data_IF_396273290231
#
_entry.id   IF_396273290231
#
_cell.length_a   1.000
_cell.length_b   1.000
_cell.length_c   1.000
_cell.angle_alpha   90.00
_cell.angle_beta   90.00
_cell.angle_gamma   90.00
#
_symmetry.space_group_name_H-M   'P 1'
#
loop_
_entity.id
_entity.type
_entity.pdbx_description
1 polymer ?
#
# COMPACT_ATOMS: atom_id res chain seq x y z
N UNK A 1 -19.11 40.80 -45.91
CA UNK A 1 -20.04 40.97 -45.43
C UNK A 1 -20.81 40.43 -44.43
N UNK A 2 -20.91 41.07 -43.16
CA UNK A 2 -21.17 40.48 -41.86
C UNK A 2 -22.95 41.05 -42.18
N UNK A 3 -23.83 40.41 -42.30
CA UNK A 3 -25.27 40.60 -42.38
C UNK A 3 -25.31 40.66 -40.38
N UNK A 4 -26.01 41.77 -40.58
CA UNK A 4 -26.07 42.20 -38.49
C UNK A 4 -27.99 41.72 -39.24
N UNK A 5 -28.29 41.07 -38.25
CA UNK A 5 -29.65 40.87 -38.34
C UNK A 5 -30.28 42.21 -37.41
N UNK A 6 -31.58 42.33 -37.85
CA UNK A 6 -32.46 43.50 -37.71
C UNK A 6 -32.90 42.68 -36.37
N UNK A 7 -32.93 43.41 -35.17
CA UNK A 7 -33.29 43.04 -33.76
C UNK A 7 -34.58 42.50 -33.90
N UNK A 8 -35.72 42.64 -34.47
CA UNK A 8 -36.84 41.93 -34.46
C UNK A 8 -36.53 40.67 -35.52
N UNK A 9 -36.04 40.84 -36.42
CA UNK A 9 -35.27 38.66 -36.82
C UNK A 9 -35.20 38.24 -35.75
N UNK A 10 -34.00 38.64 -34.76
CA UNK A 10 -33.16 37.92 -33.83
C UNK A 10 -34.04 37.72 -32.99
N UNK A 11 -35.35 38.72 -32.37
CA UNK A 11 -36.49 38.10 -31.43
C UNK A 11 -36.96 36.81 -32.23
N UNK A 12 -37.42 37.13 -33.15
CA UNK A 12 -38.60 36.11 -34.06
C UNK A 12 -37.57 34.31 -34.01
N UNK A 13 -36.23 34.68 -34.29
CA UNK A 13 -35.74 33.56 -34.18
C UNK A 13 -35.46 33.17 -33.01
N UNK A 14 -34.76 33.55 -31.90
CA UNK A 14 -35.45 33.70 -30.32
C UNK A 14 -36.86 32.58 -30.00
N UNK A 15 -37.53 33.22 -30.40
CA UNK A 15 -39.30 32.84 -29.98
C UNK A 15 -39.12 31.65 -30.95
N UNK A 16 -38.68 31.52 -32.11
CA UNK A 16 -39.34 30.00 -32.73
C UNK A 16 -38.27 28.69 -32.00
N UNK A 17 -37.37 29.21 -31.86
CA UNK A 17 -36.14 28.16 -31.18
C UNK A 17 -36.59 27.84 -29.64
N UNK A 18 -37.27 28.68 -29.06
CA UNK A 18 -37.91 28.34 -27.55
C UNK A 18 -38.84 27.39 -27.86
N UNK A 19 -39.77 28.09 -28.75
CA UNK A 19 -40.73 26.68 -29.68
C UNK A 19 -40.46 25.25 -29.43
N UNK A 20 -39.48 25.58 -30.71
CA UNK A 20 -39.21 24.04 -30.58
C UNK A 20 -38.76 23.20 -29.46
N UNK A 21 -37.94 24.21 -28.61
CA UNK A 21 -37.31 23.74 -27.17
C UNK A 21 -38.83 23.75 -26.42
N UNK A 22 -39.69 24.01 -26.65
CA UNK A 22 -40.66 23.52 -25.37
C UNK A 22 -41.61 22.35 -26.19
N UNK A 23 -41.97 22.42 -27.44
CA UNK A 23 -42.25 20.98 -28.31
C UNK A 23 -41.64 20.10 -27.93
N UNK A 24 -40.38 20.06 -28.17
CA UNK A 24 -39.29 18.68 -27.90
C UNK A 24 -39.36 18.30 -26.20
N UNK A 25 -39.14 19.17 -25.38
CA UNK A 25 -39.89 18.91 -23.93
C UNK A 25 -40.85 18.37 -23.85
N UNK A 26 -42.16 18.62 -24.54
CA UNK A 26 -43.42 18.11 -24.09
C UNK A 26 -43.58 16.70 -24.92
N UNK A 27 -42.63 16.65 -25.95
CA UNK A 27 -42.70 15.51 -26.85
C UNK A 27 -41.59 14.61 -25.87
N UNK A 28 -40.62 14.91 -25.35
CA UNK A 28 -40.18 14.06 -24.36
C UNK A 28 -40.99 13.60 -23.50
N UNK A 29 -41.54 14.44 -22.60
CA UNK A 29 -42.56 14.27 -21.67
C UNK A 29 -43.56 13.37 -21.95
N UNK A 30 -44.41 13.27 -23.24
CA UNK A 30 -45.34 12.23 -23.61
C UNK A 30 -44.45 11.25 -24.40
N UNK A 31 -43.62 10.73 -24.19
CA UNK A 31 -43.02 9.51 -24.65
C UNK A 31 -42.49 8.76 -23.40
N UNK A 32 -42.36 9.13 -22.12
CA UNK A 32 -42.23 8.59 -21.03
C UNK A 32 -43.81 8.20 -20.61
N UNK A 33 -44.42 7.07 -20.96
CA UNK A 33 -45.10 6.48 -20.66
C UNK A 33 -44.39 5.10 -19.16
N UNK A 34 -45.02 5.72 -18.29
CA UNK A 34 -45.00 4.99 -17.55
C UNK A 34 -45.96 3.89 -17.30
N UNK A 35 -45.21 2.66 -17.61
CA UNK A 35 -46.46 1.46 -17.44
C UNK A 35 -46.36 1.34 -16.25
N UNK A 36 -46.86 1.23 -15.09
CA UNK A 36 -47.55 1.02 -14.25
C UNK A 36 -48.05 -0.40 -14.36
N UNK A 37 -47.21 -1.55 -14.19
CA UNK A 37 -47.82 -2.52 -13.56
C UNK A 37 -47.90 -3.04 -12.38
N UNK A 38 -49.64 -2.57 -11.72
CA UNK A 38 -50.15 -3.43 -10.57
C UNK A 38 -50.29 -4.62 -10.64
N UNK A 39 -48.75 -5.25 -9.96
CA UNK A 39 -48.94 -6.65 -9.87
C UNK A 39 -48.72 -6.23 -8.07
N UNK A 40 -49.48 -6.97 -7.55
CA UNK A 40 -49.43 -7.59 -5.83
C UNK A 40 -49.09 -8.56 -6.01
N UNK A 41 -47.31 -8.91 -6.22
CA UNK A 41 -46.90 -9.81 -5.75
C UNK A 41 -47.35 -9.88 -3.69
N UNK A 42 -47.12 -11.11 -3.10
CA UNK A 42 -47.25 -11.17 -2.08
C UNK A 42 -45.77 -11.59 -2.06
N UNK A 43 -44.72 -10.81 -1.36
CA UNK A 43 -43.47 -11.53 -1.20
C UNK A 43 -43.62 -12.00 0.17
N UNK A 44 -43.58 -13.68 0.14
CA UNK A 44 -43.99 -14.73 1.05
C UNK A 44 -42.46 -15.12 1.73
N UNK A 45 -41.48 -14.63 1.43
CA UNK A 45 -39.59 -14.59 1.76
C UNK A 45 -39.77 -14.27 2.86
N UNK A 46 -38.88 -14.70 4.10
CA UNK A 46 -38.44 -14.07 5.18
C UNK A 46 -37.05 -14.02 5.07
N UNK A 47 -36.36 -12.59 5.58
CA UNK A 47 -35.37 -12.59 5.35
C UNK A 47 -34.56 -12.33 6.78
N UNK A 48 -33.91 -13.60 7.10
CA UNK A 48 -33.40 -13.67 8.92
C UNK A 48 -32.35 -14.35 9.25
N UNK A 49 -31.32 -13.13 8.35
CA UNK A 49 -29.76 -13.85 9.43
C UNK A 49 -29.64 -13.25 10.65
N UNK A 50 -29.41 -14.28 11.41
CA UNK A 50 -29.04 -13.17 12.92
C UNK A 50 -28.11 -14.05 14.05
N UNK A 51 -27.37 -12.93 14.61
CA UNK A 51 -25.95 -14.01 15.56
C UNK A 51 -27.20 -14.78 16.76
N UNK A 52 -26.64 -16.18 16.28
CA UNK A 52 -27.89 -16.94 18.09
C UNK A 52 -26.87 -17.26 19.16
N UNK A 53 -25.94 -17.27 19.21
CA UNK A 53 -25.21 -17.79 20.36
C UNK A 53 -23.47 -16.93 19.89
N UNK A 54 -22.99 -16.65 21.45
CA UNK A 54 -21.59 -16.30 21.99
C UNK A 54 -20.92 -17.37 22.42
N UNK A 55 -20.17 -17.74 22.12
CA UNK A 55 -19.16 -18.76 23.67
C UNK A 55 -17.80 -17.72 23.83
N UNK A 56 -17.31 -18.25 24.98
CA UNK A 56 -15.91 -17.40 25.15
C UNK A 56 -15.19 -19.06 26.07
N UNK A 57 -13.55 -18.97 25.29
CA UNK A 57 -13.11 -19.95 25.63
C UNK A 57 -11.70 -19.42 26.32
N UNK A 58 -10.89 -20.11 27.03
CA UNK A 58 -9.33 -19.67 27.54
C UNK A 58 -8.77 -20.27 26.64
N UNK A 59 -7.57 -19.42 25.49
CA UNK A 59 -6.98 -20.02 24.65
C UNK A 59 -5.51 -20.51 25.59
N UNK A 60 -5.29 -19.68 26.03
CA UNK A 60 -3.41 -19.54 26.87
C UNK A 60 -3.49 -18.85 27.84
N UNK A 61 -3.17 -19.37 28.67
CA UNK A 61 -2.45 -18.41 30.34
C UNK A 61 -4.08 -18.23 31.15
N UNK A 62 -3.98 -17.26 31.67
CA UNK A 62 -4.88 -16.85 32.41
C UNK A 62 -6.13 -16.04 32.43
N UNK A 63 -6.38 -15.58 31.14
CA UNK A 63 -7.34 -14.54 30.73
C UNK A 63 -8.79 -14.99 30.76
N UNK A 64 -9.39 -14.63 31.27
CA UNK A 64 -10.82 -14.49 31.69
C UNK A 64 -12.24 -13.23 30.86
N UNK A 65 -12.96 -13.56 30.62
CA UNK A 65 -14.21 -12.70 30.23
C UNK A 65 -14.04 -11.67 31.91
N UNK A 66 -13.73 -10.09 30.79
CA UNK A 66 -14.00 -9.58 32.29
C UNK A 66 -15.60 -8.96 32.69
N UNK A 67 -16.60 -8.82 31.60
CA UNK A 67 -17.78 -9.07 31.83
C UNK A 67 -18.35 -10.41 30.64
N UNK A 68 -19.51 -10.79 31.06
CA UNK A 68 -19.90 -12.21 30.13
C UNK A 68 -20.35 -11.77 28.74
N UNK A 69 -20.22 -12.27 27.69
CA UNK A 69 -20.35 -12.09 26.29
C UNK A 69 -21.65 -12.31 25.78
N UNK A 70 -22.16 -11.04 25.63
CA UNK A 70 -23.31 -10.86 24.82
C UNK A 70 -23.47 -10.64 23.19
N UNK A 71 -25.15 -10.95 22.80
CA UNK A 71 -25.21 -10.73 21.29
C UNK A 71 -26.90 -10.14 21.40
N UNK A 72 -26.97 -9.05 20.14
CA UNK A 72 -28.14 -8.86 19.65
C UNK A 72 -28.49 -10.21 18.62
N UNK A 73 -29.46 -9.63 17.89
CA UNK A 73 -29.48 -10.12 16.57
C UNK A 73 -28.51 -9.81 15.29
N UNK A 74 -27.98 -8.67 15.53
CA UNK A 74 -26.83 -8.04 14.75
C UNK A 74 -25.13 -7.73 15.42
N UNK A 75 -25.62 -7.82 16.13
CA UNK A 75 -23.93 -7.42 16.74
C UNK A 75 -23.92 -8.52 17.77
N UNK A 76 -22.27 -8.82 18.27
CA UNK A 76 -21.84 -9.73 19.17
C UNK A 76 -21.14 -8.26 19.78
N UNK A 77 -20.77 -8.05 21.13
CA UNK A 77 -20.32 -7.69 22.49
C UNK A 77 -19.52 -8.74 23.10
N UNK A 78 -18.06 -8.86 23.61
CA UNK A 78 -17.30 -9.07 24.39
C UNK A 78 -16.03 -8.15 24.79
N UNK A 79 -15.95 -8.43 26.36
CA UNK A 79 -14.90 -7.72 27.41
C UNK A 79 -13.74 -9.02 27.59
N UNK A 80 -12.50 -8.64 27.58
CA UNK A 80 -11.24 -9.91 28.17
C UNK A 80 -10.86 -8.96 28.78
N UNK A 81 -10.28 -9.62 30.30
CA UNK A 81 -9.71 -9.72 31.01
C UNK A 81 -7.62 -10.66 30.49
N UNK A 82 -7.34 -10.32 30.38
CA UNK A 82 -5.78 -10.36 30.01
C UNK A 82 -4.93 -10.29 30.92
N UNK A 83 -3.89 -10.97 31.66
CA UNK A 83 -3.56 -10.53 32.85
C UNK A 83 -1.86 -10.92 32.71
N UNK A 84 -1.37 -11.40 32.08
CA UNK A 84 0.03 -11.73 30.89
C UNK A 84 0.03 -11.57 29.73
N UNK A 85 1.38 -10.60 29.04
CA UNK A 85 1.69 -11.31 27.79
C UNK A 85 1.85 -12.91 27.46
N UNK A 86 1.30 -12.93 26.72
CA UNK A 86 0.62 -14.36 25.87
C UNK A 86 -0.58 -14.94 26.26
N UNK A 87 -1.27 -14.53 27.08
CA UNK A 87 -2.84 -14.67 27.40
C UNK A 87 -3.81 -14.36 26.62
N UNK A 88 -4.54 -15.36 26.05
CA UNK A 88 -5.17 -15.25 25.22
C UNK A 88 -6.99 -15.70 24.82
N UNK A 89 -7.69 -15.45 24.86
CA UNK A 89 -9.16 -15.81 24.81
C UNK A 89 -9.86 -16.24 23.36
N UNK A 90 -10.42 -16.89 23.03
CA UNK A 90 -11.28 -17.47 21.72
C UNK A 90 -12.45 -17.09 22.42
N UNK A 91 -13.23 -16.33 21.17
CA UNK A 91 -14.92 -15.94 20.95
C UNK A 91 -15.39 -16.86 20.07
N UNK A 92 -16.75 -17.87 20.06
CA UNK A 92 -16.82 -17.95 18.63
C UNK A 92 -18.29 -17.76 18.88
N UNK A 93 -18.45 -17.04 17.44
CA UNK A 93 -19.62 -16.03 17.35
C UNK A 93 -20.75 -17.15 16.27
N UNK A 94 -21.71 -17.82 16.71
CA UNK A 94 -22.68 -18.25 15.88
C UNK A 94 -23.33 -17.46 15.09
N UNK A 95 -23.50 -17.82 13.95
CA UNK A 95 -24.74 -16.98 12.62
C UNK A 95 -25.72 -17.70 12.21
N UNK A 96 -26.53 -17.81 12.10
CA UNK A 96 -27.69 -18.60 11.54
C UNK A 96 -28.30 -18.29 10.45
N UNK A 97 -28.84 -18.49 9.84
CA UNK A 97 -30.13 -18.08 8.74
C UNK A 97 -31.18 -18.74 9.33
N UNK A 98 -32.38 -18.24 9.51
CA UNK A 98 -33.52 -18.70 10.00
C UNK A 98 -34.51 -18.12 9.37
N UNK A 99 -34.29 -17.70 7.73
CA UNK A 99 -35.22 -17.19 6.68
C UNK A 99 -35.01 -18.61 5.71
N UNK A 100 -35.68 -17.84 5.12
CA UNK A 100 -36.15 -19.01 3.28
C UNK A 100 -35.50 -18.79 2.37
N UNK A 101 -34.60 -17.07 2.63
CA UNK A 101 -33.57 -17.09 1.42
C UNK A 101 -31.91 -17.63 1.52
N UNK A 102 -31.41 -17.87 0.38
CA UNK A 102 -29.88 -17.84 0.64
C UNK A 102 -29.36 -16.34 1.15
N UNK A 103 -28.40 -16.87 1.59
CA UNK A 103 -27.39 -15.61 2.19
C UNK A 103 -25.95 -15.44 1.93
N UNK A 104 -25.61 -14.84 1.23
CA UNK A 104 -24.11 -14.05 1.33
C UNK A 104 -23.12 -13.78 1.86
N UNK A 105 -22.22 -13.54 2.45
CA UNK A 105 -21.36 -12.67 3.47
C UNK A 105 -20.69 -12.03 2.50
N UNK A 106 -21.49 -10.44 2.41
CA UNK A 106 -20.29 -9.24 2.04
C UNK A 106 -19.07 -8.65 2.74
N UNK A 107 -19.34 -8.36 3.89
CA UNK A 107 -17.77 -8.27 4.70
C UNK A 107 -17.82 -8.54 5.77
N UNK A 108 -17.19 -8.44 6.67
CA UNK A 108 -17.01 -8.97 8.13
C UNK A 108 -16.30 -7.42 8.37
N UNK A 109 -16.77 -6.39 9.55
CA UNK A 109 -16.29 -5.37 9.90
C UNK A 109 -16.12 -4.76 11.31
N UNK A 110 -14.59 -5.47 11.80
CA UNK A 110 -14.23 -5.85 13.78
C UNK A 110 -13.62 -3.83 13.69
N UNK A 111 -14.71 -3.59 14.89
CA UNK A 111 -14.07 -2.49 15.72
C UNK A 111 -13.14 -2.99 16.88
N UNK A 112 -12.20 -2.63 16.97
CA UNK A 112 -11.44 -2.49 18.41
C UNK A 112 -10.67 -1.51 19.07
N UNK A 113 -11.02 -1.20 20.03
CA UNK A 113 -10.10 -0.36 20.63
C UNK A 113 -8.61 -0.66 20.53
N UNK A 114 -8.32 0.57 20.20
CA UNK A 114 -6.88 0.64 19.47
C UNK A 114 -5.97 0.85 21.02
N UNK A 115 -5.37 -0.20 20.72
CA UNK A 115 -4.04 -0.96 22.15
C UNK A 115 -2.89 -1.73 21.75
N UNK A 116 -2.16 -1.44 21.54
CA UNK A 116 -0.67 -2.42 21.47
C UNK A 116 -0.67 -3.70 21.93
N UNK A 117 -0.84 -3.13 23.05
CA UNK A 117 -1.14 -4.41 24.05
C UNK A 117 -2.28 -5.74 23.59
N UNK A 118 -3.32 -5.46 22.82
CA UNK A 118 -3.89 -6.11 22.45
C UNK A 118 -3.37 -7.01 20.86
N UNK A 119 -3.91 -7.86 20.35
CA UNK A 119 -3.87 -8.33 18.94
C UNK A 119 -5.82 -9.62 19.04
N UNK A 120 -5.69 -8.96 17.52
CA UNK A 120 -6.92 -9.54 17.11
C UNK A 120 -7.04 -10.33 16.08
N UNK A 121 -7.59 -11.66 16.23
CA UNK A 121 -7.63 -12.68 14.61
C UNK A 121 -8.78 -13.06 14.52
N UNK A 122 -9.13 -13.35 13.13
CA UNK A 122 -10.72 -13.70 12.56
C UNK A 122 -9.87 -14.64 12.12
N UNK A 123 -11.23 -15.61 12.23
CA UNK A 123 -11.27 -16.73 11.03
C UNK A 123 -12.64 -17.29 11.07
N UNK A 124 -12.49 -18.43 10.25
CA UNK A 124 -13.76 -19.71 10.29
C UNK A 124 -14.66 -19.36 9.31
N UNK A 125 -15.61 -17.96 9.22
CA UNK A 125 -16.34 -17.63 8.01
C UNK A 125 -15.51 -16.53 7.65
N UNK A 126 -15.47 -16.24 5.95
CA UNK A 126 -14.70 -15.04 5.05
C UNK A 126 -16.22 -14.86 3.98
N UNK A 127 -15.41 -13.39 3.73
CA UNK A 127 -16.37 -13.10 2.61
C UNK A 127 -16.74 -14.01 1.40
N UNK A 128 -17.65 -14.21 0.56
CA UNK A 128 -18.12 -15.10 0.14
C UNK A 128 -19.01 -16.45 0.31
N UNK A 129 -18.33 -16.81 1.54
CA UNK A 129 -19.48 -17.85 2.33
C UNK A 129 -20.96 -17.50 2.49
N UNK A 130 -21.53 -18.82 1.67
CA UNK A 130 -23.27 -18.88 1.75
C UNK A 130 -23.74 -19.48 3.06
N UNK A 131 -24.65 -18.70 3.40
CA UNK A 131 -25.37 -19.28 4.19
C UNK A 131 -26.70 -19.45 4.02
N UNK A 132 -26.94 -20.78 3.72
CA UNK A 132 -28.36 -21.31 3.31
C UNK A 132 -29.54 -21.42 4.63
N UNK A 133 -30.80 -21.62 3.89
CA UNK A 133 -31.93 -21.36 5.18
C UNK A 133 -31.36 -22.61 5.86
N UNK A 134 -31.56 -22.25 7.41
CA UNK A 134 -31.75 -23.46 8.48
C UNK A 134 -30.13 -23.95 8.97
N UNK A 135 -29.00 -23.07 8.24
CA UNK A 135 -27.37 -23.54 7.87
C UNK A 135 -26.64 -22.38 9.50
N UNK A 136 -26.26 -22.64 10.14
CA UNK A 136 -25.18 -21.93 10.61
C UNK A 136 -23.59 -22.15 10.71
N UNK A 137 -23.26 -21.02 10.45
CA UNK A 137 -21.70 -20.96 10.48
C UNK A 137 -21.23 -20.27 11.33
N UNK A 138 -20.09 -20.64 11.89
CA UNK A 138 -18.79 -19.90 13.20
C UNK A 138 -18.33 -18.95 12.64
N UNK A 139 -17.99 -17.51 13.29
CA UNK A 139 -16.73 -16.89 13.19
C UNK A 139 -15.96 -16.43 14.57
N UNK A 140 -14.58 -17.04 14.34
CA UNK A 140 -14.01 -17.30 15.50
C UNK A 140 -13.42 -16.03 15.56
N UNK A 141 -13.16 -15.46 16.88
CA UNK A 141 -12.28 -14.46 17.36
C UNK A 141 -11.50 -14.50 18.24
N UNK A 142 -10.09 -14.54 18.45
CA UNK A 142 -9.03 -14.52 19.75
C UNK A 142 -8.67 -13.50 19.43
N UNK A 143 -8.20 -13.08 21.30
CA UNK A 143 -8.18 -11.91 21.65
C UNK A 143 -7.01 -12.32 22.26
N UNK A 144 -5.26 -11.93 22.15
CA UNK A 144 -4.55 -12.57 22.63
C UNK A 144 -3.30 -10.65 23.57
N UNK A 145 -3.27 -10.81 24.24
CA UNK A 145 -2.14 -10.03 25.20
C UNK A 145 -0.89 -9.97 24.67
N UNK A 146 -0.43 -9.16 23.91
CA UNK A 146 0.90 -9.59 22.71
C UNK A 146 2.00 -9.71 23.68
N UNK A 147 2.46 -10.42 23.37
CA UNK A 147 3.72 -11.08 24.12
C UNK A 147 4.94 -10.71 24.26
N UNK A 148 5.25 -9.84 22.99
CA UNK A 148 6.43 -8.66 22.60
C UNK A 148 5.83 -7.94 23.60
N UNK A 149 5.20 -6.74 24.28
CA UNK A 149 5.03 -5.71 25.39
C UNK A 149 5.66 -5.62 26.44
N UNK A 150 6.71 -5.02 26.81
CA UNK A 150 7.78 -5.27 27.72
C UNK A 150 6.72 -3.98 29.21
N UNK A 151 6.15 -3.20 28.55
CA UNK A 151 5.36 -2.22 29.24
C UNK A 151 3.94 -2.26 29.36
N UNK A 152 3.99 -2.66 31.03
CA UNK A 152 2.44 -3.25 31.05
C UNK A 152 1.12 -2.37 31.25
N UNK A 153 0.31 -1.62 30.04
CA UNK A 153 -0.86 -0.33 30.63
C UNK A 153 -1.06 -0.21 31.66
N UNK A 154 -1.28 0.76 32.29
CA UNK A 154 -2.05 0.95 33.58
C UNK A 154 -3.82 1.14 33.13
N UNK A 155 -4.53 0.08 33.45
CA UNK A 155 -6.45 -0.26 32.94
C UNK A 155 -6.27 0.32 31.62
N UNK A 156 -6.44 -1.00 30.58
CA UNK A 156 -6.32 -1.62 29.20
C UNK A 156 -8.38 -2.04 29.31
N UNK A 157 -9.14 -1.26 28.83
CA UNK A 157 -10.29 -1.80 28.51
C UNK A 157 -10.40 -1.74 27.42
N UNK A 158 -9.86 -2.95 26.35
CA UNK A 158 -10.50 -3.10 25.12
C UNK A 158 -11.77 -4.14 24.79
N UNK A 159 -12.71 -3.22 23.91
CA UNK A 159 -14.14 -3.45 23.37
C UNK A 159 -13.96 -3.88 22.13
N UNK A 160 -14.20 -4.86 21.56
CA UNK A 160 -14.17 -5.31 20.14
C UNK A 160 -16.12 -5.45 20.22
N UNK A 161 -16.22 -5.30 18.65
CA UNK A 161 -17.47 -4.86 18.02
C UNK A 161 -17.41 -5.99 16.53
N UNK A 162 -17.78 -6.56 16.38
CA UNK A 162 -17.75 -7.63 15.05
C UNK A 162 -19.09 -7.15 14.60
N UNK A 163 -18.77 -6.55 13.27
CA UNK A 163 -19.86 -6.57 12.40
C UNK A 163 -20.46 -7.44 11.36
N UNK A 164 -21.17 -8.24 11.01
CA UNK A 164 -21.07 -9.25 9.57
C UNK A 164 -22.42 -8.93 8.65
N UNK A 165 -21.73 -8.25 7.73
CA UNK A 165 -22.85 -7.80 6.95
C UNK A 165 -23.41 -9.12 5.89
N UNK A 166 -24.65 -9.34 5.70
CA UNK A 166 -24.73 -10.73 4.89
C UNK A 166 -26.21 -10.16 4.11
N UNK A 167 -25.49 -10.14 2.29
CA UNK A 167 -26.67 -9.58 1.13
C UNK A 167 -27.48 -11.22 1.05
N UNK A 168 -28.59 -10.97 0.63
CA UNK A 168 -29.11 -12.24 -0.47
C UNK A 168 -28.82 -12.70 -1.43
N UNK A 169 -28.19 -13.67 -1.46
CA UNK A 169 -27.71 -14.69 -2.86
C UNK A 169 -28.84 -14.46 -3.69
N UNK A 170 -28.54 -13.85 -4.79
CA UNK A 170 -29.23 -13.48 -5.69
C UNK A 170 -28.69 -14.82 -7.34
N UNK A 171 -27.91 -15.46 -6.71
CA UNK A 171 -27.31 -16.45 -7.68
C UNK A 171 -26.03 -16.21 -8.42
N UNK A 172 -26.05 -14.15 -8.11
CA UNK A 172 -24.77 -13.44 -9.06
C UNK A 172 -23.72 -13.70 -8.11
N UNK A 173 -22.85 -13.92 -8.90
CA UNK A 173 -21.30 -14.27 -7.99
C UNK A 173 -21.31 -12.75 -7.67
N UNK A 174 -21.42 -12.92 -6.66
CA UNK A 174 -20.72 -11.80 -5.22
C UNK A 174 -19.23 -11.27 -6.44
N UNK A 175 -19.46 -9.84 -7.20
CA UNK A 175 -18.21 -9.53 -7.83
C UNK A 175 -17.21 -10.13 -6.95
N UNK A 176 -16.24 -10.80 -7.14
CA UNK A 176 -15.01 -11.44 -6.81
C UNK A 176 -14.69 -9.60 -6.15
N UNK A 177 -14.09 -9.01 -5.25
CA UNK A 177 -13.93 -7.78 -5.26
C UNK A 177 -12.91 -7.55 -6.24
N UNK A 178 -13.66 -6.50 -7.48
CA UNK A 178 -12.45 -6.59 -8.51
C UNK A 178 -11.60 -5.66 -7.96
N UNK A 179 -10.40 -6.34 -7.54
CA UNK A 179 -9.21 -5.80 -7.06
C UNK A 179 -8.79 -6.92 -5.62
N UNK A 180 -7.50 -6.03 -5.44
CA UNK A 180 -6.33 -6.59 -4.71
C UNK A 180 -6.83 -6.40 -3.08
N UNK A 181 -7.28 -7.14 -2.44
CA UNK A 181 -7.18 -6.79 -0.87
C UNK A 181 -6.26 -5.97 -0.16
N UNK A 182 -6.39 -4.75 0.69
CA UNK A 182 -5.29 -3.92 0.89
C UNK A 182 -5.52 -3.80 2.38
N UNK A 183 -5.16 -4.81 3.25
CA UNK A 183 -5.73 -4.63 4.67
C UNK A 183 -7.03 -5.17 4.72
N UNK A 184 -7.65 -5.90 4.26
CA UNK A 184 -9.17 -5.81 4.33
C UNK A 184 -9.84 -5.32 3.63
N UNK A 185 -9.72 -3.62 2.97
CA UNK A 185 -10.20 -3.43 1.85
C UNK A 185 -10.14 -3.74 0.44
N UNK A 186 -11.40 -3.99 0.02
CA UNK A 186 -10.95 -4.56 -1.61
C UNK A 186 -10.45 -2.77 -2.49
N UNK A 187 -9.57 -3.22 -3.04
CA UNK A 187 -9.23 -1.98 -3.75
C UNK A 187 -9.01 -2.44 -5.23
N UNK A 188 -9.76 -2.03 -6.23
CA UNK A 188 -9.82 -2.59 -7.47
C UNK A 188 -8.57 -2.35 -8.20
N UNK A 189 -8.41 -3.33 -9.20
CA UNK A 189 -7.24 -2.64 -10.16
C UNK A 189 -7.62 -2.58 -11.17
N UNK A 190 -6.64 -1.71 -11.83
CA UNK A 190 -7.18 -0.14 -12.99
C UNK A 190 -5.92 -1.39 -14.59
N UNK A 191 -6.84 -1.03 -15.34
CA UNK A 191 -5.76 -1.46 -16.60
C UNK A 191 -5.20 0.20 -16.91
N UNK A 192 -5.67 1.70 -16.31
CA UNK A 192 -4.98 2.87 -17.32
C UNK A 192 -5.79 3.76 -15.76
N UNK A 193 -4.90 4.83 -15.56
CA UNK A 193 -5.18 5.94 -14.91
C UNK A 193 -3.95 5.66 -13.63
N UNK A 194 -4.18 6.44 -12.92
CA UNK A 194 -3.82 6.23 -11.42
C UNK A 194 -4.69 4.91 -10.75
N UNK A 195 -4.04 4.25 -9.85
CA UNK A 195 -4.59 3.21 -9.16
C UNK A 195 -3.38 1.97 -8.57
N UNK A 196 -4.17 0.91 -8.14
CA UNK A 196 -3.57 -0.31 -8.02
C UNK A 196 -3.14 -1.41 -9.34
N UNK A 197 -2.16 -1.89 -9.63
CA UNK A 197 -1.95 -2.60 -10.32
C UNK A 197 -1.78 -4.02 -10.35
N UNK A 198 -1.74 -4.67 -10.70
CA UNK A 198 -0.61 -6.40 -10.45
C UNK A 198 0.79 -6.24 -11.24
N UNK A 199 1.75 -6.27 -10.75
CA UNK A 199 3.03 -6.26 -11.13
C UNK A 199 3.28 -7.22 -12.25
N UNK A 200 3.49 -6.60 -13.65
CA UNK A 200 3.81 -7.55 -14.67
C UNK A 200 5.34 -7.85 -14.45
N UNK A 201 6.12 -7.32 -13.36
CA UNK A 201 7.19 -7.94 -13.56
C UNK A 201 7.31 -9.22 -12.49
N UNK A 202 6.63 -9.21 -11.17
CA UNK A 202 6.71 -10.18 -10.10
C UNK A 202 4.82 -10.25 -10.23
N UNK A 203 4.84 -12.12 -10.23
CA UNK A 203 3.43 -12.48 -10.03
C UNK A 203 2.96 -12.38 -8.48
N UNK A 204 2.03 -12.28 -8.85
CA UNK A 204 1.63 -11.86 -7.41
C UNK A 204 1.78 -11.06 -6.26
N UNK A 205 2.53 -9.92 -6.88
CA UNK A 205 2.28 -8.36 -6.31
C UNK A 205 1.80 -7.84 -6.96
N UNK A 206 1.63 -6.80 -6.54
CA UNK A 206 -0.02 -5.80 -6.57
C UNK A 206 1.50 -4.19 -6.23
N UNK A 207 0.87 -3.53 -7.19
CA UNK A 207 2.17 -2.03 -7.19
C UNK A 207 0.71 -0.63 -7.56
N UNK A 208 1.17 0.62 -6.60
CA UNK A 208 0.18 1.44 -6.76
C UNK A 208 1.16 2.42 -7.97
N UNK A 209 0.59 2.89 -9.17
CA UNK A 209 0.98 3.58 -10.41
C UNK A 209 -0.16 4.72 -10.41
N UNK A 210 1.23 5.64 -11.26
CA UNK A 210 0.06 6.90 -11.60
C UNK A 210 1.04 8.67 -11.12
N UNK A 211 0.27 9.36 -11.16
CA UNK A 211 0.74 10.78 -10.69
C UNK A 211 0.31 11.16 -8.87
N UNK A 212 -0.78 10.58 -8.92
CA UNK A 212 -1.60 10.98 -7.40
C UNK A 212 -2.39 9.70 -7.22
N UNK A 213 -2.32 8.24 -7.37
CA UNK A 213 -3.31 7.22 -6.79
C UNK A 213 -3.44 7.30 -5.21
N UNK A 214 -4.61 6.71 -4.88
CA UNK A 214 -5.14 6.15 -4.00
C UNK A 214 -4.46 5.59 -2.87
N UNK A 215 -3.55 5.93 -2.45
CA UNK A 215 -2.31 5.02 -1.68
C UNK A 215 -1.57 5.61 -0.22
N UNK A 216 -2.29 6.62 0.32
CA UNK A 216 -1.98 7.37 1.47
C UNK A 216 -2.56 6.59 2.58
N UNK A 217 -1.62 6.17 3.51
CA UNK A 217 -1.80 5.68 4.50
C UNK A 217 -1.03 6.48 6.27
N UNK A 218 -1.54 6.13 6.86
CA UNK A 218 -1.20 7.22 8.03
C UNK A 218 -0.46 6.13 8.80
N UNK A 219 0.67 6.36 9.04
CA UNK A 219 1.89 5.27 9.60
C UNK A 219 3.17 6.16 11.14
N UNK A 220 2.94 6.00 12.06
CA UNK A 220 3.87 6.62 13.14
C UNK A 220 3.57 8.38 13.26
N UNK A 221 1.84 8.45 13.01
CA UNK A 221 1.48 9.86 13.22
C UNK A 221 2.08 10.70 11.62
N UNK A 222 2.49 10.39 11.15
CA UNK A 222 3.16 11.13 9.66
C UNK A 222 2.20 10.43 8.53
N UNK A 223 2.10 10.82 7.31
CA UNK A 223 1.62 11.01 6.33
C UNK A 223 2.59 9.43 4.75
N UNK A 224 2.30 8.38 5.01
CA UNK A 224 3.20 7.67 4.49
C UNK A 224 2.02 6.98 3.20
N UNK A 225 2.80 6.56 1.75
CA UNK A 225 2.68 5.87 0.91
C UNK A 225 2.53 4.56 0.73
N UNK A 226 1.51 3.65 0.00
CA UNK A 226 1.81 2.52 -0.10
C UNK A 226 2.12 2.40 -1.55
N UNK A 227 3.64 1.63 -1.58
CA UNK A 227 4.23 1.50 -2.69
C UNK A 227 3.87 0.18 -3.22
N UNK A 228 3.32 -0.88 -2.78
CA UNK A 228 3.30 -2.18 -3.21
C UNK A 228 2.87 -2.96 -2.09
N UNK A 229 1.58 -4.06 -2.39
CA UNK A 229 1.68 -5.65 -1.51
C UNK A 229 2.43 -6.44 -2.14
N UNK A 230 3.56 -6.76 -1.58
CA UNK A 230 4.89 -8.01 -1.73
C UNK A 230 3.83 -9.44 -2.21
N UNK A 231 4.54 -9.87 -2.40
CA UNK A 231 4.42 -11.75 -2.55
C UNK A 231 3.68 -12.18 -1.51
N UNK A 232 4.31 -11.97 -0.75
CA UNK A 232 3.94 -12.42 0.88
C UNK A 232 3.13 -11.16 1.58
N UNK A 233 2.07 -10.68 1.50
CA UNK A 233 1.34 -10.56 1.78
C UNK A 233 1.54 -8.97 2.59
N UNK A 234 2.97 -9.07 2.91
CA UNK A 234 3.03 -7.64 3.77
C UNK A 234 3.18 -6.25 2.37
N UNK A 235 3.33 -5.44 3.47
CA UNK A 235 3.10 -3.65 2.69
C UNK A 235 4.04 -3.11 2.43
N UNK A 236 4.51 -2.52 1.56
CA UNK A 236 5.98 -2.14 1.08
C UNK A 236 5.14 -0.32 1.78
N UNK A 237 5.91 0.27 2.74
CA UNK A 237 5.43 1.75 2.35
C UNK A 237 6.50 2.64 2.60
N UNK A 238 6.65 4.02 1.63
CA UNK A 238 7.32 5.03 1.64
C UNK A 238 6.69 6.44 2.41
N UNK A 239 7.64 6.91 3.39
CA UNK A 239 7.55 7.96 4.27
C UNK A 239 6.97 9.10 2.80
N UNK A 240 5.88 9.83 3.12
CA UNK A 240 5.63 11.17 1.81
C UNK A 240 5.99 11.85 2.01
N UNK A 241 7.41 12.72 3.22
CA UNK A 241 8.02 13.59 2.91
C UNK A 241 9.51 13.12 2.96
N UNK A 242 10.46 13.64 2.68
CA UNK A 242 12.03 13.37 3.23
C UNK A 242 12.56 13.39 4.16
N UNK A 243 13.50 12.95 4.95
CA UNK A 243 14.26 13.08 5.92
C UNK A 243 15.44 14.65 5.96
N UNK A 244 15.67 15.23 6.90
CA UNK A 244 17.12 16.75 6.05
C UNK A 244 18.00 15.56 5.35
N UNK A 245 18.45 16.63 4.38
CA UNK A 245 19.61 16.71 3.97
C UNK A 245 20.44 15.93 4.31
N UNK A 246 21.29 14.67 3.77
CA UNK A 246 22.70 13.74 4.23
C UNK A 246 23.09 12.95 3.53
N UNK A 247 24.06 12.86 3.45
CA UNK A 247 24.82 11.77 2.82
C UNK A 247 24.98 10.48 2.89
N UNK A 248 24.71 9.93 1.53
CA UNK A 248 24.68 8.21 1.28
C UNK A 248 25.76 7.89 2.43
N UNK A 249 27.44 8.16 1.76
CA UNK A 249 28.28 8.05 2.89
C UNK A 249 28.81 9.30 3.03
N UNK A 250 29.25 9.40 4.45
CA UNK A 250 29.80 10.39 4.97
C UNK A 250 31.10 10.90 4.79
N UNK A 251 31.56 11.58 4.17
CA UNK A 251 33.17 11.63 3.96
C UNK A 251 34.35 11.02 4.91
N UNK A 252 35.03 10.16 4.96
CA UNK A 252 35.61 9.35 5.61
C UNK A 252 35.35 8.32 6.16
N UNK A 253 33.38 7.69 5.66
CA UNK A 253 33.46 6.71 6.14
C UNK A 253 33.65 5.72 4.98
N UNK A 254 33.91 4.46 5.22
CA UNK A 254 34.62 3.45 4.05
C UNK A 254 35.45 4.32 3.14
N UNK A 255 36.39 4.94 3.80
CA UNK A 255 37.35 5.78 2.88
C UNK A 255 38.80 5.97 3.55
N UNK A 256 39.69 5.99 3.26
CA UNK A 256 41.06 6.11 3.42
C UNK A 256 41.35 7.21 3.53
N UNK A 257 40.84 8.54 2.42
CA UNK A 257 41.48 9.66 2.20
C UNK A 257 40.63 11.00 2.54
N UNK A 258 40.93 11.77 3.37
CA UNK A 258 39.98 12.64 4.03
C UNK A 258 39.40 13.12 2.66
N UNK A 259 38.14 13.55 2.59
CA UNK A 259 37.58 14.06 1.25
C UNK A 259 37.05 13.18 0.33
N UNK A 260 36.40 12.37 0.42
CA UNK A 260 35.51 11.66 -0.45
C UNK A 260 35.75 10.35 -1.23
N UNK A 261 36.59 9.60 -1.37
CA UNK A 261 36.97 8.54 -2.24
C UNK A 261 36.58 6.83 -1.27
N UNK A 262 35.82 5.85 -1.63
CA UNK A 262 36.07 4.85 -0.77
C UNK A 262 37.02 4.16 -1.07
N UNK A 263 37.49 3.60 -0.31
CA UNK A 263 38.75 3.01 -0.17
C UNK A 263 39.12 2.03 -1.70
N UNK A 264 39.83 2.35 -2.53
CA UNK A 264 39.72 1.59 -3.83
C UNK A 264 41.23 1.03 -3.67
N UNK A 265 41.11 -0.55 -4.20
CA UNK A 265 40.35 -0.70 -5.26
C UNK A 265 39.98 -1.79 -4.66
N UNK A 266 39.21 -2.18 -2.71
CA UNK A 266 38.87 -2.85 -2.23
C UNK A 266 37.69 -2.80 -1.54
N UNK A 267 37.32 -1.56 -1.75
CA UNK A 267 35.92 -1.40 -0.69
C UNK A 267 34.79 -0.48 -1.96
N UNK A 268 33.39 -0.74 -2.09
CA UNK A 268 32.56 -0.32 -2.71
C UNK A 268 31.88 0.69 -1.97
N UNK A 269 31.74 2.15 -2.42
CA UNK A 269 30.70 2.83 -1.53
C UNK A 269 29.28 2.98 -2.42
N UNK A 270 28.48 3.55 -2.24
CA UNK A 270 27.00 3.46 -2.67
C UNK A 270 26.25 1.94 -2.64
N UNK A 271 26.74 1.19 -1.87
CA UNK A 271 25.77 -0.06 -1.31
C UNK A 271 25.35 0.29 -0.44
N UNK A 272 23.82 0.27 -0.19
CA UNK A 272 23.32 0.33 0.93
C UNK A 272 23.81 -0.24 2.61
N UNK A 273 24.06 -1.58 2.27
CA UNK A 273 24.32 -2.34 3.64
C UNK A 273 25.79 -3.36 3.10
N UNK A 274 26.76 -3.72 4.11
CA UNK A 274 27.48 -4.75 4.07
C UNK A 274 26.90 -6.17 3.44
N UNK A 275 27.88 -6.26 2.55
CA UNK A 275 27.46 -8.04 1.84
C UNK A 275 28.71 -8.62 2.07
N UNK A 276 28.76 -10.16 2.39
CA UNK A 276 29.09 -11.09 2.90
C UNK A 276 30.22 -11.37 0.99
N UNK A 277 31.75 -11.64 1.25
CA UNK A 277 32.15 -11.57 0.13
C UNK A 277 32.10 -10.44 -0.96
N UNK A 278 32.58 -10.95 -2.06
CA UNK A 278 32.71 -9.54 -3.24
C UNK A 278 31.23 -9.48 -3.88
N UNK A 279 31.36 -8.23 -4.04
CA UNK A 279 30.10 -7.80 -4.58
C UNK A 279 30.71 -7.22 -6.04
N UNK A 280 29.18 -7.61 -6.77
CA UNK A 280 29.97 -7.24 -8.37
C UNK A 280 28.77 -6.90 -9.21
N UNK A 281 28.25 -5.68 -9.93
CA UNK A 281 27.20 -5.09 -10.50
C UNK A 281 27.32 -6.63 -11.87
N UNK A 282 26.02 -6.57 -12.25
CA UNK A 282 25.13 -7.88 -13.30
C UNK A 282 26.72 -8.26 -14.50
N UNK A 283 27.11 -6.63 -15.06
CA UNK A 283 27.77 -7.40 -15.84
C UNK A 283 29.04 -7.81 -15.44
N UNK A 284 29.20 -8.53 -13.88
CA UNK A 284 31.12 -8.14 -13.84
C UNK A 284 32.36 -7.49 -13.67
N UNK A 285 31.63 -6.17 -14.54
CA UNK A 285 33.01 -4.99 -14.86
C UNK A 285 33.14 -4.19 -13.53
N UNK A 286 32.24 -4.35 -12.64
CA UNK A 286 32.72 -3.41 -11.26
C UNK A 286 32.22 -4.68 -10.19
N UNK A 287 33.81 -4.88 -9.43
CA UNK A 287 33.71 -5.67 -8.49
C UNK A 287 34.41 -5.09 -7.08
N UNK A 288 33.94 -5.49 -5.98
CA UNK A 288 34.92 -5.11 -5.20
C UNK A 288 33.73 -5.47 -3.88
N UNK A 289 34.84 -5.40 -2.76
CA UNK A 289 34.36 -5.90 -1.00
C UNK A 289 33.52 -4.68 -0.31
N UNK A 290 32.32 -4.84 0.40
CA UNK A 290 31.67 -4.17 0.77
C UNK A 290 31.29 -4.40 2.14
N UNK A 291 32.24 -3.76 3.38
CA UNK A 291 32.34 -4.64 4.76
C UNK A 291 32.06 -3.72 5.65
N UNK A 292 31.42 -2.99 5.75
CA UNK A 292 30.89 -2.28 6.28
C UNK A 292 29.50 -1.52 5.73
N UNK A 293 28.41 -1.62 6.57
CA UNK A 293 26.92 -0.52 6.35
C UNK A 293 27.29 0.76 5.84
N UNK A 294 27.05 1.46 4.80
CA UNK A 294 26.50 3.05 4.88
C UNK A 294 26.63 3.70 5.35
N UNK A 295 26.84 4.89 5.72
CA UNK A 295 26.58 5.77 6.60
C UNK A 295 24.73 5.94 6.69
N UNK A 296 23.78 6.12 5.69
CA UNK A 296 22.48 6.31 5.74
C UNK A 296 21.63 5.11 6.56
N UNK A 297 22.26 3.95 5.77
CA UNK A 297 21.92 2.76 6.51
C UNK A 297 21.75 2.63 8.07
N UNK A 298 23.25 3.15 8.75
CA UNK A 298 23.05 3.33 9.51
C UNK A 298 22.62 4.41 10.87
N UNK A 299 22.32 5.59 10.31
CA UNK A 299 21.44 6.64 10.25
C UNK A 299 19.76 5.85 10.69
N UNK A 300 19.39 4.98 9.27
CA UNK A 300 17.93 4.82 9.12
C UNK A 300 17.76 4.06 10.38
N UNK A 301 18.75 2.54 10.52
CA UNK A 301 18.24 1.79 11.62
C UNK A 301 18.75 1.90 13.20
N UNK A 302 19.97 2.64 13.10
CA UNK A 302 20.49 3.36 14.65
C UNK A 302 19.94 4.07 15.03
N UNK A 303 19.79 4.99 13.95
CA UNK A 303 18.99 6.55 15.13
C UNK A 303 17.37 6.50 14.51
N UNK A 304 17.08 6.76 13.34
CA UNK A 304 15.64 6.56 13.32
C UNK A 304 14.97 5.76 13.71
N UNK A 305 15.05 4.98 13.02
CA UNK A 305 14.56 3.86 13.88
C UNK A 305 13.87 3.65 15.43
N UNK A 306 15.27 3.52 16.08
CA UNK A 306 15.43 3.89 17.46
C UNK A 306 14.46 4.96 18.00
N UNK A 307 14.52 6.16 17.52
CA UNK A 307 14.28 7.21 18.25
C UNK A 307 13.12 8.09 17.55
N UNK A 308 12.96 7.87 16.21
CA UNK A 308 11.60 8.71 15.40
C UNK A 308 10.65 7.40 15.04
N UNK A 309 10.33 6.55 14.95
CA UNK A 309 9.79 5.44 15.04
C UNK A 309 9.05 4.93 16.34
N UNK A 310 7.83 5.37 16.61
CA UNK A 310 7.28 5.19 17.85
C UNK A 310 6.59 3.73 18.09
N UNK A 311 6.53 3.16 19.24
CA UNK A 311 6.27 1.60 19.72
C UNK A 311 5.09 1.27 19.01
N UNK A 312 4.12 2.06 18.76
CA UNK A 312 3.19 1.34 18.14
C UNK A 312 3.39 1.20 16.64
N UNK A 313 3.99 1.99 15.96
CA UNK A 313 4.52 1.40 14.54
C UNK A 313 5.59 0.22 14.50
N UNK A 314 6.22 0.01 15.35
CA UNK A 314 7.89 -0.79 15.53
C UNK A 314 6.45 -2.12 14.78
N UNK A 315 5.34 -1.91 16.33
CA UNK A 315 4.79 -3.28 16.37
C UNK A 315 3.74 -3.69 15.04
N UNK A 316 3.64 -2.85 14.29
CA UNK A 316 2.94 -2.69 12.71
C UNK A 316 3.74 -3.21 11.69
N UNK A 317 5.28 -2.92 11.90
CA UNK A 317 6.24 -3.54 11.01
C UNK A 317 6.86 -4.78 11.06
N UNK A 318 7.44 -5.44 10.35
CA UNK A 318 8.14 -6.48 9.97
C UNK A 318 9.45 -6.22 9.33
N UNK A 319 10.21 -6.64 9.99
CA UNK A 319 11.77 -6.86 9.41
C UNK A 319 11.82 -7.71 7.81
N UNK A 320 12.17 -6.68 6.82
CA UNK A 320 11.84 -7.74 5.61
C UNK A 320 13.47 -7.41 4.71
N UNK A 321 13.29 -8.13 3.81
CA UNK A 321 14.47 -8.18 2.38
C UNK A 321 14.25 -6.97 1.35
N UNK A 322 15.41 -5.87 1.68
CA UNK A 322 15.16 -4.97 0.73
C UNK A 322 16.23 -5.36 -0.16
N UNK A 323 16.27 -5.14 -1.51
CA UNK A 323 17.05 -5.25 -2.54
C UNK A 323 18.29 -4.25 -2.65
N UNK A 324 19.83 -4.24 -2.38
CA UNK A 324 20.53 -3.54 -2.98
C UNK A 324 21.85 -3.88 -3.59
N UNK A 325 20.98 -4.35 -4.81
CA UNK A 325 21.95 -4.75 -5.46
C UNK A 325 22.08 -3.77 -6.89
N UNK A 326 23.07 -3.59 -7.61
CA UNK A 326 23.77 -2.60 -8.62
C UNK A 326 22.76 -2.57 -10.51
N UNK A 327 22.48 -1.46 -10.55
CA UNK A 327 21.66 -1.55 -11.84
C UNK A 327 23.01 -0.88 -12.88
N UNK A 328 23.08 -1.80 -13.84
CA UNK A 328 23.52 -0.76 -15.29
C UNK A 328 22.28 0.13 -15.93
N UNK A 329 23.32 1.57 -16.35
CA UNK A 329 22.75 2.54 -17.24
C UNK A 329 22.24 1.98 -18.12
N UNK A 330 21.01 1.84 -19.00
CA UNK A 330 20.35 1.60 -20.02
C UNK A 330 21.47 1.69 -21.26
N UNK A 331 21.28 0.47 -21.98
CA UNK A 331 21.98 0.29 -23.68
C UNK A 331 21.18 1.58 -24.49
N UNK A 332 21.92 2.01 -25.42
CA UNK A 332 21.23 2.55 -26.72
C UNK A 332 20.01 1.72 -27.59
N UNK A 333 18.94 2.21 -27.50
CA UNK A 333 18.35 1.37 -28.46
C UNK A 333 17.65 0.28 -27.47
N UNK A 334 17.69 0.11 -26.04
CA UNK A 334 17.12 -1.27 -25.42
C UNK A 334 15.44 -0.35 -24.79
N UNK A 335 14.43 -1.09 -24.99
CA UNK A 335 13.02 -0.65 -24.58
C UNK A 335 13.39 -0.94 -22.78
N UNK A 336 12.56 0.25 -22.33
CA UNK A 336 12.54 0.31 -21.05
C UNK A 336 11.48 -0.63 -20.37
N UNK A 337 11.11 -1.68 -20.94
CA UNK A 337 10.05 -2.64 -20.42
C UNK A 337 11.47 -3.68 -19.96
N UNK A 338 12.50 -4.10 -20.91
CA UNK A 338 13.57 -5.07 -20.97
C UNK A 338 14.36 -4.35 -19.83
N UNK A 339 14.84 -2.95 -19.75
CA UNK A 339 15.80 -2.08 -18.79
C UNK A 339 14.74 -2.43 -17.53
N UNK A 340 13.79 -2.38 -17.29
CA UNK A 340 13.26 -2.42 -15.62
C UNK A 340 13.43 -3.86 -15.62
N UNK A 341 13.45 -5.13 -16.18
CA UNK A 341 13.37 -6.52 -15.87
C UNK A 341 15.03 -7.28 -15.63
N UNK A 342 15.93 -6.27 -16.37
CA UNK A 342 17.29 -6.32 -16.57
C UNK A 342 17.88 -5.74 -14.83
N UNK A 343 16.95 -4.62 -14.49
CA UNK A 343 17.46 -3.61 -13.47
C UNK A 343 17.03 -4.19 -12.28
N UNK A 344 15.83 -4.73 -12.01
CA UNK A 344 15.25 -5.51 -11.09
C UNK A 344 15.90 -7.27 -10.70
N UNK A 345 16.70 -7.74 -11.62
CA UNK A 345 17.66 -8.50 -12.03
C UNK A 345 19.05 -8.49 -11.05
N UNK A 346 19.59 -7.48 -11.44
CA UNK A 346 20.23 -6.82 -10.75
C UNK A 346 19.83 -6.53 -9.29
N UNK A 347 19.25 -5.60 -9.27
CA UNK A 347 18.67 -5.37 -7.55
C UNK A 347 18.66 -6.21 -6.46
N UNK A 348 18.22 -7.63 -7.18
CA UNK A 348 18.02 -8.88 -6.58
C UNK A 348 18.99 -9.64 -6.35
N UNK A 349 20.02 -9.18 -6.83
CA UNK A 349 21.66 -9.83 -6.88
C UNK A 349 22.30 -10.07 -5.57
N UNK A 350 21.79 -8.51 -4.59
CA UNK A 350 21.99 -9.08 -2.92
C UNK A 350 20.83 -8.13 -2.55
N UNK A 351 20.85 -8.62 -1.19
CA UNK A 351 19.69 -8.07 -0.31
C UNK A 351 20.10 -8.07 0.86
N UNK A 352 19.70 -6.91 1.65
CA UNK A 352 19.75 -6.97 3.28
C UNK A 352 18.59 -7.24 3.77
N UNK A 353 18.47 -7.67 5.14
CA UNK A 353 17.03 -8.04 5.78
C UNK A 353 17.38 -7.28 7.15
N UNK A 354 15.92 -6.28 7.29
CA UNK A 354 15.94 -5.34 8.29
C UNK A 354 14.64 -4.62 8.24
N UNK A 355 14.36 -3.10 9.27
CA UNK A 355 13.58 -2.47 9.56
C UNK A 355 13.35 -1.14 8.09
N UNK A 356 14.24 -0.78 8.66
CA UNK A 356 14.14 0.48 7.59
C UNK A 356 15.44 0.61 6.22
N UNK A 357 14.31 1.01 5.41
CA UNK A 357 15.42 0.89 3.71
C UNK A 357 15.14 2.29 3.12
N UNK A 358 15.63 2.17 1.56
CA UNK A 358 14.67 3.00 0.92
C UNK A 358 14.49 2.23 -0.70
N UNK A 359 13.89 3.53 -1.12
CA UNK A 359 13.13 2.67 -2.91
C UNK A 359 14.30 2.19 -3.70
N UNK A 360 13.53 1.46 -4.11
CA UNK A 360 14.88 0.92 -5.83
C UNK A 360 13.99 1.76 -6.89
N UNK A 361 15.32 1.62 -7.76
CA UNK A 361 15.19 2.97 -9.00
C UNK A 361 14.09 2.09 -9.84
N UNK A 362 13.82 0.40 -10.13
CA UNK A 362 12.43 -0.44 -10.45
C UNK A 362 10.95 0.22 -9.65
N UNK A 363 11.40 0.26 -8.53
CA UNK A 363 9.53 0.59 -8.07
C UNK A 363 9.30 2.34 -8.87
N UNK A 364 10.45 3.07 -8.86
CA UNK A 364 10.21 4.61 -9.04
C UNK A 364 9.35 4.15 -10.64
N UNK A 365 10.69 3.29 -11.60
CA UNK A 365 10.71 2.80 -13.04
C UNK A 365 8.91 2.43 -13.14
N UNK A 366 8.11 1.71 -12.09
CA UNK A 366 7.27 0.94 -12.49
C UNK A 366 6.39 1.77 -11.89
N UNK A 367 6.24 2.34 -11.09
CA UNK A 367 5.14 3.63 -10.87
C UNK A 367 4.52 4.76 -11.91
N UNK A 368 5.04 4.90 -13.04
CA UNK A 368 4.92 5.51 -14.40
C UNK A 368 3.42 4.45 -14.64
N UNK A 369 2.40 5.15 -15.17
CA UNK A 369 1.01 4.34 -16.32
C UNK A 369 1.59 4.92 -17.80
N UNK A 370 2.50 5.83 -17.98
CA UNK A 370 2.54 6.28 -19.18
C UNK A 370 2.72 4.92 -20.19
N UNK A 371 2.46 4.52 -21.21
CA UNK A 371 2.51 3.09 -21.84
C UNK A 371 4.09 3.77 -22.91
N UNK A 372 4.36 4.96 -23.01
CA UNK A 372 5.09 5.23 -23.79
C UNK A 372 6.72 4.90 -23.16
N UNK A 373 6.88 5.08 -21.42
CA UNK A 373 7.68 4.54 -20.52
C UNK A 373 8.30 3.31 -20.93
N UNK A 374 7.63 2.41 -21.93
CA UNK A 374 7.79 0.66 -22.22
C UNK A 374 8.56 0.67 -23.37
N UNK A 375 8.27 1.77 -24.33
CA UNK A 375 8.58 1.90 -25.78
C UNK A 375 9.84 2.64 -25.73
N UNK A 376 9.88 3.84 -25.22
CA UNK A 376 11.20 5.16 -25.16
C UNK A 376 12.65 4.42 -25.30
N UNK A 377 13.68 4.37 -26.13
CA UNK A 377 14.84 4.47 -25.58
C UNK A 377 15.57 5.48 -25.32
N UNK A 378 16.06 5.57 -24.52
CA UNK A 378 17.11 6.32 -23.58
C UNK A 378 18.61 6.19 -23.51
N UNK A 379 18.97 7.45 -22.64
CA UNK A 379 20.77 7.80 -23.48
C UNK A 379 21.21 6.90 -21.80
N UNK A 380 22.32 6.44 -21.43
CA UNK A 380 23.13 5.47 -20.59
C UNK A 380 22.62 5.94 -19.27
N UNK A 381 23.21 6.83 -18.50
CA UNK A 381 22.98 7.55 -17.28
C UNK A 381 21.20 8.12 -16.72
N UNK A 382 20.73 8.63 -17.53
CA UNK A 382 19.99 9.24 -16.70
C UNK A 382 18.55 8.76 -17.49
N UNK A 383 17.38 8.43 -16.38
CA UNK A 383 15.85 8.22 -16.65
C UNK A 383 15.51 9.66 -16.69
N UNK A 384 15.26 10.07 -17.89
CA UNK A 384 14.63 11.61 -18.22
C UNK A 384 13.38 11.84 -18.80
N UNK A 385 13.23 10.79 -18.93
CA UNK A 385 12.08 10.93 -20.16
C UNK A 385 10.38 11.30 -18.70
N UNK A 386 9.56 12.19 -19.10
CA UNK A 386 8.71 12.45 -18.50
C UNK A 386 7.67 11.46 -18.16
N UNK A 387 7.61 10.59 -19.53
CA UNK A 387 6.95 8.95 -19.32
C UNK A 387 7.12 8.34 -18.54
N UNK A 388 8.06 8.33 -18.19
CA UNK A 388 8.91 7.21 -16.90
C UNK A 388 8.73 7.96 -15.44
N UNK A 389 9.14 9.02 -15.80
CA UNK A 389 9.43 9.91 -13.94
C UNK A 389 8.46 10.65 -13.90
N UNK A 390 7.27 10.69 -14.63
CA UNK A 390 6.01 11.52 -13.96
C UNK A 390 5.17 10.54 -13.05
N UNK A 391 5.44 10.13 -11.74
CA UNK A 391 4.54 9.56 -10.94
C UNK A 391 4.66 9.83 -9.18
N UNK A 392 3.60 9.70 -8.35
CA UNK A 392 4.38 10.26 -7.21
C UNK A 392 5.13 9.25 -6.38
N UNK A 393 6.18 8.93 -6.88
CA UNK A 393 7.44 8.56 -6.34
C UNK A 393 8.43 9.59 -6.37
N UNK A 394 7.80 10.50 -7.24
CA UNK A 394 8.77 11.36 -7.57
C UNK A 394 8.46 13.08 -7.95
N UNK A 395 7.09 12.91 -7.87
CA UNK A 395 6.61 14.62 -7.52
C UNK A 395 5.99 14.38 -6.19
N UNK A 396 6.04 15.24 -5.26
CA UNK A 396 5.11 15.74 -4.20
C UNK A 396 4.25 16.85 -4.42
N UNK A 397 3.84 17.19 -5.14
CA UNK A 397 2.45 18.23 -5.50
C UNK A 397 3.39 19.54 -5.61
N UNK A 398 4.10 19.31 -6.76
CA UNK A 398 4.71 20.06 -7.97
C UNK A 398 6.02 20.66 -6.98
N UNK A 399 6.91 19.92 -5.74
CA UNK A 399 8.11 20.34 -5.23
C UNK A 399 8.57 19.17 -5.49
N UNK A 400 9.52 19.47 -6.20
CA UNK A 400 10.81 17.87 -6.89
C UNK A 400 11.58 17.47 -5.67
N UNK A 401 11.07 16.29 -5.23
CA UNK A 401 11.59 15.65 -3.95
C UNK A 401 13.02 14.90 -4.83
N UNK A 402 14.59 15.18 -3.83
CA UNK A 402 15.64 14.83 -4.43
C UNK A 402 16.11 14.01 -3.14
N UNK A 403 16.19 12.78 -3.38
CA UNK A 403 15.87 11.52 -2.25
C UNK A 403 17.04 10.69 -2.86
N UNK A 404 17.88 9.62 -1.80
CA UNK A 404 18.69 8.78 -2.29
C UNK A 404 17.69 7.46 -2.48
N UNK A 405 18.59 6.53 -3.41
CA UNK A 405 17.47 5.25 -3.34
C UNK A 405 18.26 4.16 -2.41
N UNK A 406 18.21 3.10 -2.86
CA UNK A 406 18.64 2.09 -2.68
C UNK A 406 19.32 1.07 -3.53
N UNK A 407 19.16 1.51 -4.43
CA UNK A 407 19.62 0.81 -5.47
C UNK A 407 21.17 1.65 -5.62
N UNK A 408 21.97 0.81 -6.01
CA UNK A 408 23.94 0.70 -6.17
C UNK A 408 23.65 1.06 -7.58
N UNK A 409 24.94 2.13 -8.19
CA UNK A 409 25.07 2.37 -9.32
C UNK A 409 26.23 1.26 -9.94
N UNK A 410 26.28 1.02 -11.08
CA UNK A 410 27.30 -0.14 -11.71
C UNK A 410 27.67 1.21 -13.16
N UNK A 411 28.91 1.46 -12.95
CA UNK A 411 29.78 2.57 -14.21
C UNK A 411 30.33 1.60 -14.44
N UNK A 412 30.74 1.91 -15.70
CA UNK A 412 31.65 1.18 -17.02
C UNK A 412 32.98 1.98 -16.69
N UNK A 413 33.13 3.01 -16.37
CA UNK A 413 33.88 3.59 -16.47
C UNK A 413 35.47 3.89 -14.77
N UNK A 414 34.96 2.94 -14.17
CA UNK A 414 35.96 3.35 -13.15
C UNK A 414 36.11 4.09 -12.33
N UNK A 415 34.99 5.06 -12.30
CA UNK A 415 35.04 6.16 -11.57
C UNK A 415 34.09 5.86 -10.19
N UNK A 416 34.63 5.41 -8.85
CA UNK A 416 34.40 4.99 -7.88
C UNK A 416 33.98 6.22 -6.97
N UNK A 417 33.54 7.45 -7.07
CA UNK A 417 33.20 8.51 -6.43
C UNK A 417 31.71 9.32 -6.73
N UNK A 418 31.15 7.79 -7.85
CA UNK A 418 29.58 7.62 -7.62
C UNK A 418 29.20 7.10 -7.54
N UNK A 419 28.22 6.99 -6.94
CA UNK A 419 28.06 5.57 -6.32
C UNK A 419 26.55 5.13 -5.94
N UNK A 420 25.50 6.06 -5.72
CA UNK A 420 24.14 6.01 -5.75
C UNK A 420 23.55 6.66 -6.79
N UNK A 421 22.03 5.88 -6.78
CA UNK A 421 21.17 6.33 -7.64
C UNK A 421 20.41 7.71 -7.04
N UNK A 422 19.92 8.62 -7.45
CA UNK A 422 19.27 9.54 -6.67
C UNK A 422 18.13 10.03 -7.73
N UNK A 423 16.74 10.67 -7.05
CA UNK A 423 15.82 11.32 -7.82
C UNK A 423 16.56 12.97 -7.75
N UNK A 424 16.16 13.32 -8.87
CA UNK A 424 16.47 14.93 -9.10
C UNK A 424 15.70 15.72 -10.15
N UNK A 425 14.73 16.32 -9.52
CA UNK A 425 13.93 17.10 -10.37
C UNK A 425 13.46 16.25 -11.72
N UNK A 426 12.25 15.20 -11.69
CA UNK A 426 11.61 13.91 -12.12
C UNK A 426 12.59 13.69 -12.68
N UNK A 427 13.80 13.12 -12.53
CA UNK A 427 14.54 12.26 -13.31
C UNK A 427 15.46 11.65 -12.32
N UNK A 428 15.46 10.16 -12.66
CA UNK A 428 16.17 9.44 -11.79
C UNK A 428 18.05 9.12 -12.50
N UNK A 429 18.61 10.04 -11.46
CA UNK A 429 20.15 10.05 -11.93
C UNK A 429 21.02 9.52 -10.96
N UNK A 430 22.34 10.23 -11.02
CA UNK A 430 23.49 9.46 -10.21
C UNK A 430 24.17 10.65 -9.33
N UNK A 431 24.59 10.29 -8.60
CA UNK A 431 24.96 11.45 -7.42
C UNK A 431 26.56 10.78 -6.91
N UNK A 432 27.46 11.61 -5.89
CA UNK A 432 28.40 11.44 -5.10
C UNK A 432 28.10 10.88 -4.14
N UNK A 433 28.38 10.20 -3.33
CA UNK A 433 27.81 9.09 -2.27
C UNK A 433 28.05 10.20 -1.11
N UNK A 434 28.91 11.10 -0.95
CA UNK A 434 29.29 12.15 -0.05
C UNK A 434 28.49 13.48 -0.25
N UNK A 435 27.30 13.55 -1.39
CA UNK A 435 26.48 14.69 -1.58
C UNK A 435 25.77 14.68 -0.62
N UNK A 436 25.47 15.71 0.65
CA UNK A 436 24.29 16.30 1.16
C UNK A 436 23.59 17.11 0.26
N UNK A 437 23.15 17.29 -0.93
CA UNK A 437 21.65 17.52 -1.67
C UNK A 437 20.66 16.97 -1.77
N UNK A 438 20.51 15.74 -1.27
CA UNK A 438 20.00 14.74 -1.11
C UNK A 438 19.45 13.84 -0.13
N UNK A 439 17.90 13.65 0.40
CA UNK A 439 17.71 13.28 1.55
C UNK A 439 17.12 11.87 1.62
N UNK A 440 17.42 11.23 3.08
CA UNK A 440 16.53 9.94 2.70
C UNK A 440 15.26 10.13 2.85
N UNK A 441 14.35 9.40 2.07
CA UNK A 441 12.95 8.95 2.34
C UNK A 441 12.52 7.36 2.76
N UNK A 442 12.35 7.10 4.08
CA UNK A 442 12.73 6.15 4.70
C UNK A 442 11.54 4.96 3.97
N UNK A 443 11.86 3.57 3.74
CA UNK A 443 11.03 2.51 3.58
C UNK A 443 11.04 1.79 4.37
N UNK A 444 9.73 0.83 4.82
CA UNK A 444 9.14 0.14 5.77
C UNK A 444 8.38 -0.66 5.39
N UNK A 445 8.29 -1.97 5.84
CA UNK A 445 7.24 -3.04 5.59
C UNK A 445 6.56 -3.74 7.14
N UNK A 446 4.95 -3.48 6.33
CA UNK A 446 3.99 -3.30 7.22
C UNK A 446 3.93 -5.05 7.20
N UNK A 447 3.27 -5.70 7.98
CA UNK A 447 2.92 -6.92 8.42
C UNK A 447 1.60 -7.26 7.65
N UNK A 448 1.67 -8.17 6.93
CA UNK A 448 0.61 -9.34 6.50
C UNK A 448 -0.86 -8.84 6.65
N UNK A 449 -1.22 -8.97 8.35
CA UNK A 449 -2.18 -9.27 8.89
C UNK A 449 -3.01 -7.97 9.13
N UNK A 450 -2.67 -6.80 8.91
CA UNK A 450 -3.16 -5.53 9.46
C UNK A 450 -4.15 -5.27 9.04
N UNK A 451 -5.51 -4.69 9.91
CA UNK A 451 -6.75 -4.32 9.10
C UNK A 451 -6.63 -2.71 8.84
N UNK A 452 -7.17 -2.26 7.60
CA UNK A 452 -7.09 -0.90 7.54
C UNK A 452 -8.72 -0.38 7.27
N UNK A 453 -8.36 1.06 7.48
CA UNK A 453 -10.13 1.62 6.84
C UNK A 453 -9.68 3.00 6.19
N UNK A 454 -10.35 3.83 5.73
CA UNK A 454 -10.28 4.93 5.26
C UNK A 454 -10.37 4.35 3.39
N UNK A 455 -9.94 5.72 2.73
CA UNK A 455 -10.42 5.52 0.72
C UNK A 455 -8.89 5.48 0.69
N UNK A 456 -7.97 6.06 1.53
CA UNK A 456 -6.27 5.70 0.68
C UNK A 456 -6.43 7.26 0.20
N UNK A 457 -6.89 8.13 -0.15
CA UNK A 457 -6.84 9.36 -0.40
C UNK A 457 -6.47 10.31 0.43
N UNK A 458 -5.52 11.61 0.45
CA UNK A 458 -4.21 12.33 0.85
C UNK A 458 -6.04 12.85 2.26
N UNK A 459 -6.65 13.18 2.09
CA UNK A 459 -7.66 13.65 3.17
C UNK A 459 -8.51 12.47 3.74
N UNK A 460 -8.32 11.04 3.67
CA UNK A 460 -9.01 10.14 3.89
C UNK A 460 -8.22 9.04 3.97
N UNK A 461 -6.80 9.09 4.28
CA UNK A 461 -5.80 8.18 4.29
C UNK A 461 -5.94 6.25 4.79
N UNK A 462 -5.44 5.55 4.45
CA UNK A 462 -5.60 4.24 5.19
C UNK A 462 -5.30 4.37 6.52
N UNK A 463 -5.44 4.21 7.11
CA UNK A 463 -5.24 4.07 8.99
C UNK A 463 -5.22 2.14 9.25
N UNK A 464 -4.72 2.06 9.94
CA UNK A 464 -4.05 1.22 10.78
C UNK A 464 -5.10 0.60 11.65
N UNK A 465 -6.12 -0.24 12.28
CA UNK A 465 -6.98 -0.69 12.90
C UNK A 465 -6.70 -1.60 13.75
#
# INVERSE_FOLDING_TARGET
MRQRFNTRQRNYIILGLCSILLVMAAGYAAFRTQLTINGTSNITSDWKVLITNIQSSVLSGNATDAEAPSHTETTATFKTNLVSPGDSMQYDITVENQGDIDAVLESIDVHTGEHEAILFETSGIKRGDKLLPEESDVLTVVVTYNPEVTDQPENLNSEVTVTLNYAQDDGSILPEPEGESIGGISVPTVESGDGLYEDSYESGRYIYRGTNPNNYIEFNNELWRIVAKETDGTYKILRNEVLPNRAFDEANHRSTKKNSYCKFPKERCGVYAAVDGEFSSPSGSQKGTVTEDSSIKIYLNDDYYVNDINEIAKNQMTSHSFNIGAVEGLSDGEEMKDTIKKNLSGEKMYQWTGNVGLVNVTDILKASINSLCTSASYSWIHYRDDSCTNNYLLDNNNDAIQYWTSTALSTKDGNYTQAAWVTDYNDVTNNDVYSKLFSPRPVVFLKSNLFLSGSGTESDPFTIM
#
